data_IF_944736705841
#
_entry.id   IF_944736705841
#
_cell.length_a   1.000
_cell.length_b   1.000
_cell.length_c   1.000
_cell.angle_alpha   90.00
_cell.angle_beta   90.00
_cell.angle_gamma   90.00
#
_symmetry.space_group_name_H-M   'P 1'
#
loop_
_entity.id
_entity.type
_entity.pdbx_description
1 polymer ?
#
# COMPACT_ATOMS: atom_id res chain seq x y z
N UNK A 1 -17.83 -1.17 -11.58
CA UNK A 1 -17.09 -0.82 -10.26
C UNK A 1 -15.79 0.32 -10.53
N UNK A 2 -15.72 1.67 -9.44
CA UNK A 2 -14.87 1.91 -10.16
C UNK A 2 -13.20 1.23 -8.95
N UNK A 3 -11.99 1.72 -9.97
CA UNK A 3 -10.98 0.93 -9.45
C UNK A 3 -10.66 1.39 -8.12
N UNK A 4 -9.82 0.58 -7.26
CA UNK A 4 -9.25 1.22 -5.79
C UNK A 4 -8.22 2.01 -6.40
N UNK A 5 -7.23 2.70 -5.12
CA UNK A 5 -6.63 3.43 -5.38
C UNK A 5 -5.10 2.33 -5.45
N UNK A 6 -4.99 1.25 -4.69
CA UNK A 6 -3.82 0.16 -5.18
C UNK A 6 -4.16 -0.18 -6.93
N UNK A 7 -5.43 -0.43 -7.13
CA UNK A 7 -5.32 -1.04 -8.85
C UNK A 7 -4.81 0.20 -9.71
N UNK A 8 -5.04 1.27 -9.81
CA UNK A 8 -4.45 2.95 -9.61
C UNK A 8 -3.19 2.67 -9.97
N UNK A 9 -2.80 2.44 -8.86
CA UNK A 9 -1.09 2.46 -8.65
C UNK A 9 -0.44 1.48 -9.51
N UNK A 10 -1.15 0.12 -9.44
CA UNK A 10 -0.28 -0.97 -9.99
C UNK A 10 -0.44 -0.58 -11.80
N UNK A 11 -1.73 0.38 -12.21
CA UNK A 11 -1.50 0.24 -13.56
C UNK A 11 -0.75 1.36 -14.49
N UNK A 12 -0.07 2.04 -12.92
CA UNK A 12 0.50 3.54 -13.39
C UNK A 12 2.05 2.62 -13.54
N UNK A 13 2.04 1.78 -12.63
CA UNK A 13 3.41 1.02 -12.68
C UNK A 13 3.73 0.35 -13.85
N UNK A 14 2.92 -0.32 -14.25
CA UNK A 14 2.54 -1.17 -15.30
C UNK A 14 3.12 -0.41 -16.71
N UNK A 15 2.31 0.87 -16.25
CA UNK A 15 2.43 2.11 -17.83
C UNK A 15 4.03 2.56 -17.65
N UNK A 16 4.43 2.60 -16.03
CA UNK A 16 5.91 3.32 -16.09
C UNK A 16 6.74 1.94 -16.92
N UNK A 17 6.61 0.78 -16.73
CA UNK A 17 7.76 -0.60 -17.30
C UNK A 17 7.09 0.00 -18.69
N UNK A 18 6.04 -0.40 -19.26
CA UNK A 18 5.94 -0.21 -20.69
C UNK A 18 6.56 0.73 -21.21
N UNK A 19 6.86 1.86 -20.85
CA UNK A 19 7.76 3.02 -21.06
C UNK A 19 8.91 2.79 -21.06
N UNK A 20 9.63 2.37 -20.09
CA UNK A 20 10.63 2.10 -19.99
C UNK A 20 11.33 0.75 -20.65
N UNK A 21 10.20 0.04 -21.33
CA UNK A 21 11.09 -1.10 -22.29
C UNK A 21 10.93 -0.26 -23.53
N UNK A 22 9.84 0.48 -24.02
CA UNK A 22 9.95 1.52 -24.97
C UNK A 22 11.50 3.07 -24.96
N UNK A 23 11.67 3.14 -23.89
CA UNK A 23 12.96 4.11 -24.13
C UNK A 23 14.20 3.08 -24.08
N UNK A 24 14.03 1.86 -23.95
CA UNK A 24 15.47 0.58 -23.97
C UNK A 24 15.57 0.16 -25.25
N UNK A 25 14.00 0.21 -26.18
CA UNK A 25 14.26 0.03 -27.75
C UNK A 25 14.73 0.75 -28.43
N UNK A 26 14.56 2.42 -28.36
CA UNK A 26 15.10 3.19 -28.90
C UNK A 26 16.23 4.10 -28.30
N UNK A 27 17.37 3.62 -27.12
CA UNK A 27 18.13 4.16 -26.52
C UNK A 27 18.00 5.40 -26.44
N UNK A 28 16.74 5.48 -25.90
CA UNK A 28 16.16 7.06 -25.04
C UNK A 28 16.91 7.11 -23.62
N UNK A 29 18.05 7.34 -23.08
CA UNK A 29 18.39 7.75 -22.45
C UNK A 29 18.02 8.66 -21.27
N UNK A 30 17.05 9.44 -21.75
CA UNK A 30 16.17 9.99 -20.72
C UNK A 30 15.12 9.91 -20.63
N UNK A 31 14.63 8.77 -21.05
CA UNK A 31 13.58 8.26 -21.12
C UNK A 31 13.86 7.04 -19.57
N UNK A 32 14.59 6.23 -20.10
CA UNK A 32 15.41 5.83 -18.62
C UNK A 32 15.65 6.35 -17.44
N UNK A 33 16.18 7.35 -17.32
CA UNK A 33 16.17 8.58 -16.11
C UNK A 33 15.09 8.59 -15.21
N UNK A 34 14.21 8.90 -16.64
CA UNK A 34 12.57 9.49 -16.22
C UNK A 34 11.96 8.30 -15.01
N UNK A 35 12.18 6.97 -15.66
CA UNK A 35 11.60 5.76 -15.12
C UNK A 35 12.12 5.11 -13.86
N UNK A 36 13.60 5.98 -13.62
CA UNK A 36 13.52 5.04 -12.51
C UNK A 36 12.95 6.06 -11.44
N UNK A 37 12.76 7.64 -11.79
CA UNK A 37 12.26 8.82 -10.49
C UNK A 37 10.65 7.90 -10.23
N UNK A 38 9.81 7.63 -11.39
CA UNK A 38 9.00 7.33 -11.07
C UNK A 38 8.21 6.42 -10.51
N UNK A 39 9.17 4.93 -11.16
CA UNK A 39 8.90 3.81 -10.47
C UNK A 39 9.47 3.75 -8.72
N UNK A 40 10.47 4.35 -8.50
CA UNK A 40 11.03 4.62 -7.29
C UNK A 40 9.43 5.60 -6.50
N UNK A 41 8.78 6.50 -7.43
CA UNK A 41 8.12 7.05 -6.29
C UNK A 41 6.70 6.53 -5.99
N UNK A 42 6.49 5.19 -7.29
CA UNK A 42 4.72 4.15 -7.37
C UNK A 42 5.54 3.42 -6.22
N UNK A 43 6.72 2.72 -6.60
CA UNK A 43 7.10 1.78 -4.99
C UNK A 43 6.72 1.87 -3.50
N UNK A 44 7.12 3.37 -3.55
CA UNK A 44 6.98 3.81 -1.93
C UNK A 44 5.49 4.13 -1.27
N UNK A 45 5.06 4.82 -2.57
CA UNK A 45 3.45 4.79 -2.37
C UNK A 45 2.43 3.36 -2.03
N UNK A 46 2.69 2.83 -2.86
CA UNK A 46 2.12 1.19 -2.99
C UNK A 46 2.74 0.95 -1.79
N UNK A 47 3.99 0.52 -1.19
CA UNK A 47 4.56 0.16 0.28
C UNK A 47 3.63 0.96 1.12
N UNK A 48 3.58 2.41 1.27
CA UNK A 48 3.02 2.98 2.06
C UNK A 48 1.08 2.35 2.60
N UNK A 49 0.63 2.38 1.00
CA UNK A 49 -0.67 1.63 1.74
C UNK A 49 -1.03 0.39 2.27
N UNK A 50 0.19 -0.41 1.25
CA UNK A 50 0.48 -1.30 2.15
C UNK A 50 0.27 -1.64 3.97
N UNK A 51 1.12 -0.84 4.14
CA UNK A 51 1.65 -0.80 5.60
C UNK A 51 0.32 0.19 6.03
N UNK A 52 -0.31 0.91 5.64
CA UNK A 52 -1.80 1.53 6.73
C UNK A 52 -3.16 0.16 6.32
N UNK A 53 -2.65 -0.55 5.66
CA UNK A 53 -3.71 -1.54 5.45
C UNK A 53 -3.37 -2.40 6.73
N UNK A 54 -1.85 -3.05 7.05
CA UNK A 54 -1.63 -3.89 7.88
C UNK A 54 -2.19 -3.12 8.97
N UNK A 55 -1.72 -1.83 9.42
CA UNK A 55 -2.21 -0.90 10.37
C UNK A 55 -3.38 -0.98 11.08
N UNK A 56 -4.31 -1.14 10.24
CA UNK A 56 -5.39 -1.33 10.19
C UNK A 56 -6.08 -2.73 10.56
N UNK A 57 -5.57 -3.12 10.34
CA UNK A 57 -5.86 -4.87 10.58
C UNK A 57 -5.52 -5.09 11.76
N UNK A 58 -4.06 -5.11 12.12
CA UNK A 58 -3.83 -4.68 13.56
C UNK A 58 -4.68 -3.61 14.69
N UNK A 59 -5.32 -2.80 14.14
CA UNK A 59 -6.20 -2.31 15.17
C UNK A 59 -7.27 -2.45 15.06
N UNK A 60 -8.14 -3.03 14.41
CA UNK A 60 -9.17 -3.81 14.44
C UNK A 60 -8.93 -4.74 15.03
N UNK A 61 -8.06 -5.93 14.84
CA UNK A 61 -7.71 -7.23 15.93
C UNK A 61 -7.98 -6.94 17.19
N UNK A 62 -7.05 -5.44 17.43
CA UNK A 62 -6.51 -5.39 18.94
C UNK A 62 -8.26 -4.60 19.90
N UNK A 63 -8.52 -4.06 19.24
CA UNK A 63 -10.17 -4.02 19.25
C UNK A 63 -11.01 -5.04 19.75
N UNK A 64 -11.14 -6.02 18.42
CA UNK A 64 -11.86 -7.40 18.84
C UNK A 64 -11.64 -7.88 19.99
N UNK A 65 -10.27 -7.84 20.29
CA UNK A 65 -9.28 -8.88 21.58
C UNK A 65 -9.90 -8.49 22.71
N UNK A 66 -10.01 -6.56 22.64
CA UNK A 66 -10.29 -6.25 23.72
C UNK A 66 -11.72 -5.93 23.96
N UNK A 67 -12.55 -6.06 23.47
CA UNK A 67 -14.09 -6.58 23.66
C UNK A 67 -14.54 -7.78 23.69
N UNK A 68 -13.30 -8.94 23.30
CA UNK A 68 -13.87 -10.16 24.30
C UNK A 68 -12.85 -10.04 25.46
N UNK A 69 -13.11 -9.59 26.43
CA UNK A 69 -12.06 -9.61 27.55
C UNK A 69 -13.21 -8.75 28.19
N UNK A 70 -13.99 -9.74 29.15
CA UNK A 70 -14.67 -8.74 29.99
C UNK A 70 -14.88 -8.14 30.92
N UNK A 71 -15.08 -7.05 30.73
CA UNK A 71 -15.38 -6.18 31.97
C UNK A 71 -15.62 -6.55 33.25
N UNK A 72 -14.62 -7.85 33.98
CA UNK A 72 -14.81 -8.32 34.89
C UNK A 72 -15.76 -7.81 36.25
N UNK A 73 -17.26 -7.59 36.14
CA UNK A 73 -18.34 -6.60 36.44
C UNK A 73 -17.48 -7.42 38.11
N UNK A 74 -17.03 -6.40 39.08
CA UNK A 74 -17.87 -6.56 40.22
C UNK A 74 -17.34 -7.39 41.14
N UNK A 75 -15.97 -7.90 41.65
CA UNK A 75 -15.84 -8.20 42.96
C UNK A 75 -16.38 -7.50 44.00
N UNK A 76 -17.73 -7.59 44.30
CA UNK A 76 -18.38 -7.01 45.43
C UNK A 76 -17.55 -8.30 46.74
N UNK A 77 -16.50 -7.39 47.27
CA UNK A 77 -15.91 -7.56 48.61
C UNK A 77 -17.20 -7.14 49.60
N UNK A 78 -17.51 -7.87 50.57
CA UNK A 78 -18.23 -7.74 51.94
C UNK A 78 -19.55 -7.39 51.55
#
# INVERSE_FOLDING_TARGET
>A
MAKTEEMLLVEKMNQAVNNQWKAMLNNDRQGFKFFAKEHLYLSKKLEVLKLEKELTEDLNNYLNEKEKTPVAAGVKTK
#
